data_IF_936775458833
#
_entry.id   IF_936775458833
#
_cell.length_a   1.000
_cell.length_b   1.000
_cell.length_c   1.000
_cell.angle_alpha   90.00
_cell.angle_beta   90.00
_cell.angle_gamma   90.00
#
_symmetry.space_group_name_H-M   'P 1'
#
loop_
_entity.id
_entity.type
_entity.pdbx_description
1 polymer ?
#
# COMPACT_ATOMS: atom_id res chain seq x y z
N UNK A 1 8.13 15.99 -10.74
CA UNK A 1 8.07 14.76 -10.25
C UNK A 1 8.37 13.90 -9.90
N UNK A 2 8.67 13.06 -9.50
CA UNK A 2 9.03 11.96 -8.77
C UNK A 2 8.88 12.00 -7.62
N UNK A 3 7.59 13.31 -6.88
CA UNK A 3 7.60 13.37 -5.81
C UNK A 3 6.36 12.95 -5.53
N UNK A 4 6.04 12.33 -4.20
CA UNK A 4 4.48 12.01 -3.85
C UNK A 4 3.47 13.10 -3.71
N UNK A 5 2.27 12.94 -3.90
CA UNK A 5 1.59 14.14 -3.35
C UNK A 5 1.08 14.40 -2.11
N UNK A 6 1.31 13.31 -1.39
CA UNK A 6 1.30 13.63 0.15
C UNK A 6 2.18 13.07 0.53
N UNK A 7 2.47 14.66 2.32
CA UNK A 7 3.35 14.61 3.19
C UNK A 7 3.62 13.40 3.87
N UNK A 8 4.44 12.53 2.77
CA UNK A 8 4.82 11.14 3.83
C UNK A 8 5.51 11.03 4.87
N UNK A 9 6.11 12.22 5.48
CA UNK A 9 7.03 12.24 6.68
C UNK A 9 5.62 11.99 7.79
N UNK A 10 4.66 12.07 7.82
CA UNK A 10 3.70 12.37 9.17
C UNK A 10 3.56 10.81 9.31
N UNK A 11 3.71 9.61 8.34
CA UNK A 11 3.56 8.91 8.09
C UNK A 11 4.71 7.45 9.04
N UNK A 12 5.67 8.56 9.02
CA UNK A 12 7.40 7.89 9.42
C UNK A 12 6.53 7.68 10.87
N UNK A 13 5.39 8.20 11.66
CA UNK A 13 4.96 7.46 12.70
C UNK A 13 5.31 6.06 13.39
N UNK A 14 4.91 5.48 12.46
CA UNK A 14 3.95 4.08 12.24
C UNK A 14 4.86 3.00 11.36
N UNK A 15 6.41 3.57 11.32
CA UNK A 15 7.73 2.89 11.18
C UNK A 15 8.20 3.28 10.26
N UNK A 16 9.32 2.63 9.50
CA UNK A 16 10.42 2.73 8.50
C UNK A 16 9.37 2.87 6.67
N UNK A 17 9.62 3.68 6.22
CA UNK A 17 8.91 3.79 4.80
C UNK A 17 9.67 3.02 3.62
N UNK A 18 8.79 2.17 3.18
CA UNK A 18 9.84 1.36 2.09
C UNK A 18 9.06 1.93 0.79
N UNK A 19 9.71 2.14 -0.52
CA UNK A 19 9.02 2.78 -1.63
C UNK A 19 9.05 1.54 -2.31
N UNK A 20 8.20 1.03 -2.67
CA UNK A 20 8.21 -0.26 -3.87
C UNK A 20 8.15 -0.30 -4.72
N UNK A 21 7.30 0.58 -5.31
CA UNK A 21 7.55 0.95 -6.75
C UNK A 21 7.93 2.67 -7.32
N UNK A 22 8.93 2.95 -8.09
CA UNK A 22 8.69 4.97 -8.44
C UNK A 22 7.23 4.94 -8.63
N UNK A 23 6.78 6.33 -7.81
CA UNK A 23 5.58 6.11 -8.07
C UNK A 23 4.72 6.82 -9.32
N UNK A 24 5.33 6.97 -10.35
CA UNK A 24 4.54 7.20 -11.39
C UNK A 24 4.99 6.07 -12.20
N UNK A 25 5.15 5.00 -11.93
CA UNK A 25 4.95 3.42 -12.60
C UNK A 25 3.04 3.53 -12.49
N UNK A 26 2.47 3.11 -13.81
CA UNK A 26 1.52 2.53 -13.80
C UNK A 26 1.21 0.91 -14.92
N UNK A 27 0.47 0.59 -14.58
CA UNK A 27 -0.49 -0.62 -14.84
C UNK A 27 -1.17 -0.44 -16.11
N UNK A 28 -0.42 -0.16 -17.26
CA UNK A 28 -1.34 0.39 -18.68
C UNK A 28 -1.42 -1.46 -19.47
N UNK A 29 -0.86 -2.23 -19.82
CA UNK A 29 -1.15 -3.12 -20.74
C UNK A 29 -0.97 -4.46 -20.17
N UNK A 30 -0.16 -5.04 -19.28
CA UNK A 30 0.71 -5.93 -18.80
C UNK A 30 0.78 -6.48 -17.69
N UNK A 31 -0.50 -6.42 -16.85
CA UNK A 31 -0.54 -6.13 -15.13
C UNK A 31 0.56 -7.56 -14.79
N UNK A 32 0.47 -9.27 -16.09
CA UNK A 32 0.78 -9.89 -15.32
C UNK A 32 2.79 -9.39 -14.34
N UNK A 33 3.55 -8.94 -15.07
CA UNK A 33 4.97 -8.50 -15.16
C UNK A 33 4.70 -8.00 -13.54
N UNK A 34 3.76 -6.97 -13.62
CA UNK A 34 3.56 -5.83 -12.14
C UNK A 34 3.29 -7.25 -10.75
N UNK A 35 2.48 -7.68 -11.48
CA UNK A 35 1.83 -8.43 -10.27
C UNK A 35 3.14 -9.47 -9.49
N UNK A 36 3.76 -9.84 -10.64
CA UNK A 36 4.80 -10.76 -9.86
C UNK A 36 6.07 -9.50 -9.38
N UNK A 37 6.21 -8.42 -9.92
CA UNK A 37 7.10 -7.58 -9.25
C UNK A 37 6.27 -7.07 -7.68
N UNK A 38 4.87 -6.73 -7.57
CA UNK A 38 4.79 -6.93 -6.17
C UNK A 38 4.62 -8.21 -5.61
N UNK A 39 4.59 -9.06 -6.14
CA UNK A 39 4.82 -10.37 -5.17
C UNK A 39 6.24 -9.98 -4.32
N UNK A 40 7.55 -10.11 -5.24
CA UNK A 40 8.50 -9.66 -4.94
C UNK A 40 8.80 -9.00 -3.97
N UNK A 41 8.49 -7.34 -4.06
CA UNK A 41 8.24 -6.86 -3.07
C UNK A 41 7.88 -6.66 -2.05
N UNK A 42 6.18 -7.32 -2.04
CA UNK A 42 6.00 -7.29 -0.68
C UNK A 42 5.90 -8.81 0.17
N UNK A 43 6.64 -9.88 -0.63
CA UNK A 43 7.23 -10.87 0.32
C UNK A 43 7.59 -10.92 1.50
N UNK A 44 8.11 -9.83 2.41
CA UNK A 44 8.16 -9.93 3.73
C UNK A 44 6.94 -9.41 4.12
N UNK A 45 6.27 -8.97 4.00
CA UNK A 45 5.00 -8.18 4.17
C UNK A 45 4.33 -8.98 5.76
N UNK A 46 3.74 -8.19 6.68
CA UNK A 46 2.99 -9.13 7.79
C UNK A 46 2.51 -8.12 7.92
N UNK A 47 1.34 -8.99 8.98
CA UNK A 47 0.25 -8.71 9.32
C UNK A 47 0.52 -7.40 10.37
N UNK A 48 1.25 -6.84 10.97
CA UNK A 48 1.42 -6.01 11.68
C UNK A 48 2.15 -4.72 10.83
N UNK A 49 2.70 -5.00 9.66
CA UNK A 49 2.77 -3.91 8.41
C UNK A 49 1.98 -3.05 7.74
N UNK A 50 2.28 -1.69 7.50
CA UNK A 50 0.91 -1.29 7.55
C UNK A 50 1.21 -0.73 5.69
N UNK A 51 0.12 -0.80 5.10
CA UNK A 51 0.40 -0.25 3.65
C UNK A 51 -0.03 0.81 3.39
N UNK A 52 0.61 1.68 3.33
CA UNK A 52 0.65 3.11 2.65
C UNK A 52 -0.38 3.16 1.09
N UNK A 53 -1.60 3.86 1.29
CA UNK A 53 -2.02 4.28 -0.20
C UNK A 53 -2.27 5.24 -0.53
N UNK A 54 -1.00 5.13 -1.71
CA UNK A 54 -0.46 6.53 -2.28
C UNK A 54 0.03 6.04 -3.86
N UNK A 55 -0.40 6.50 -4.86
CA UNK A 55 0.05 6.23 -5.76
C UNK A 55 -1.14 5.79 -6.92
N UNK A 56 -0.64 5.04 -8.36
CA UNK A 56 -1.70 4.45 -8.86
C UNK A 56 -2.75 3.88 -8.50
N UNK A 57 -4.23 3.89 -8.30
CA UNK A 57 -4.92 3.48 -7.80
C UNK A 57 -5.35 1.66 -8.21
N UNK A 58 -4.62 1.33 -9.59
CA UNK A 58 -4.59 0.20 -10.05
C UNK A 58 -3.75 -0.74 -9.63
N UNK A 59 -2.11 -0.08 -8.88
CA UNK A 59 -1.62 -0.51 -8.44
C UNK A 59 -1.65 -0.52 -6.77
N UNK A 60 -2.51 0.10 -5.98
CA UNK A 60 -3.12 0.09 -4.72
C UNK A 60 -3.56 -1.06 -4.66
N UNK A 61 -4.81 -1.69 -5.89
CA UNK A 61 -5.49 -2.51 -6.14
C UNK A 61 -5.57 -3.47 -5.97
N UNK A 62 -4.00 -3.93 -6.66
CA UNK A 62 -3.80 -5.50 -7.00
C UNK A 62 -2.12 -5.48 -5.61
N UNK A 63 -1.51 -4.89 -4.83
CA UNK A 63 -1.20 -4.59 -3.58
C UNK A 63 -2.15 -5.14 -2.71
N UNK A 64 -3.25 -4.79 -2.52
CA UNK A 64 -4.12 -4.67 -1.34
C UNK A 64 -4.50 -6.21 -1.58
N UNK A 65 -4.76 -7.20 -2.66
CA UNK A 65 -5.17 -7.97 -3.27
C UNK A 65 -3.97 -9.17 -2.81
N UNK A 66 -3.24 -8.84 -2.83
CA UNK A 66 -1.72 -9.94 -2.72
C UNK A 66 -1.59 -9.85 -1.30
N UNK A 67 -1.67 -8.70 -0.80
CA UNK A 67 -1.31 -8.92 1.25
C UNK A 67 -2.36 -9.08 1.97
N UNK A 68 -3.92 -8.95 0.93
CA UNK A 68 -4.52 -10.21 1.42
C UNK A 68 -4.76 -11.47 1.67
N UNK A 69 -4.27 -11.85 0.69
CA UNK A 69 -3.62 -13.09 0.20
C UNK A 69 -3.16 -13.82 1.03
N UNK A 70 -1.77 -12.98 1.17
CA UNK A 70 -0.58 -13.05 2.15
C UNK A 70 -1.05 -13.13 3.59
N UNK A 71 -2.31 -12.64 4.26
CA UNK A 71 -2.56 -12.16 5.60
C UNK A 71 -3.79 -13.03 5.87
N UNK A 72 -4.13 -13.90 5.10
CA UNK A 72 -5.32 -14.46 5.50
C UNK A 72 -6.49 -13.25 5.40
N UNK A 73 -6.46 -12.17 4.53
CA UNK A 73 -7.27 -11.19 4.86
C UNK A 73 -7.28 -10.71 5.60
N UNK A 74 -6.47 -9.87 6.86
CA UNK A 74 -6.30 -9.21 7.64
C UNK A 74 -4.81 -8.37 7.21
N UNK A 75 -5.09 -7.47 7.22
CA UNK A 75 -3.79 -6.06 7.25
C UNK A 75 -4.48 -4.98 7.44
N UNK A 76 -3.50 -3.91 7.32
CA UNK A 76 -3.58 -2.49 7.90
C UNK A 76 -3.13 -1.70 6.68
N UNK A 77 -3.95 -1.09 6.40
CA UNK A 77 -3.61 0.31 5.72
C UNK A 77 -3.43 1.70 6.47
N UNK A 78 -2.45 2.75 5.83
CA UNK A 78 -2.67 3.63 6.18
C UNK A 78 -3.09 4.59 4.80
N UNK A 79 -3.75 5.48 5.77
CA UNK A 79 -4.48 6.27 4.69
C UNK A 79 -4.53 8.23 5.10
N UNK A 80 -4.36 9.07 4.04
CA UNK A 80 -3.85 10.39 4.25
C UNK A 80 -5.76 11.30 4.57
N UNK A 81 -5.58 12.03 5.67
CA UNK A 81 -6.91 12.50 6.10
C UNK A 81 -6.97 13.35 5.36
N UNK A 82 -7.48 14.04 4.31
CA UNK A 82 -7.11 15.44 3.76
C UNK A 82 -7.50 16.55 4.83
N UNK A 83 -8.54 16.69 5.27
CA UNK A 83 -9.41 17.34 6.13
C UNK A 83 -8.50 17.55 7.30
N UNK A 84 -7.98 16.30 8.04
CA UNK A 84 -7.14 16.74 8.87
C UNK A 84 -5.66 16.89 8.66
N UNK A 85 -5.62 16.39 7.63
CA UNK A 85 -4.19 16.51 7.25
C UNK A 85 -3.14 15.33 8.18
N UNK A 86 -3.58 14.59 8.21
CA UNK A 86 -2.65 13.50 9.25
C UNK A 86 -3.13 12.20 8.57
N UNK A 87 -2.17 11.69 8.72
CA UNK A 87 -2.51 9.76 8.22
C UNK A 87 -2.93 9.26 9.76
N UNK A 88 -4.12 8.40 9.27
CA UNK A 88 -4.48 7.07 10.33
C UNK A 88 -5.00 5.99 9.74
N UNK A 89 -4.53 5.09 10.57
CA UNK A 89 -4.89 3.44 10.03
C UNK A 89 -5.98 3.27 9.97
N UNK A 90 -6.14 2.03 9.05
CA UNK A 90 -7.69 1.34 9.02
C UNK A 90 -6.95 -0.47 9.39
N UNK A 91 -8.25 -0.77 10.17
CA UNK A 91 -7.42 -2.59 10.15
C UNK A 91 -9.08 -3.08 9.01
N UNK A 92 -7.86 -3.76 8.39
CA UNK A 92 -8.97 -4.37 7.45
C UNK A 92 -9.29 -6.17 7.87
N UNK A 93 -9.98 -6.88 8.07
CA UNK A 93 -10.88 -8.21 7.84
C UNK A 93 -11.62 -8.45 7.19
N UNK A 94 -11.25 -9.11 5.72
CA UNK A 94 -12.07 -9.32 4.82
C UNK A 94 -13.20 -10.20 5.46
N UNK A 95 -13.20 -11.39 6.35
CA UNK A 95 -14.23 -11.96 6.60
C UNK A 95 -14.74 -11.72 8.17
N UNK A 96 -14.95 -9.93 8.39
CA UNK A 96 -15.64 -9.69 9.31
C UNK A 96 -17.05 -9.46 8.89
N UNK A 97 -17.70 -10.07 9.63
CA UNK A 97 -19.40 -9.58 9.28
C UNK A 97 -20.16 -8.28 10.10
#
# INVERSE_FOLDING_TARGET
KGEPKYNIIGAQKYGDIVTMLPEFSQMIHSPGPLVLKLRTLLKDFKEEDYLLLSGDPAIIGVACSLVSDMTNGKYKLLKWDRQEKTYYSIEINIYQK
#
